data_IF_808387486772
#
_entry.id   IF_808387486772
#
_cell.length_a   1.000
_cell.length_b   1.000
_cell.length_c   1.000
_cell.angle_alpha   90.00
_cell.angle_beta   90.00
_cell.angle_gamma   90.00
#
_symmetry.space_group_name_H-M   'P 1'
#
loop_
_entity.id
_entity.type
_entity.pdbx_description
1 polymer ?
#
# COMPACT_ATOMS: atom_id res chain seq x y z
N UNK A 1 -8.30 -26.22 -30.27
CA UNK A 1 -8.71 -26.91 -28.94
C UNK A 1 -8.40 -25.87 -27.25
N UNK A 2 -7.54 -25.19 -27.26
CA UNK A 2 -7.02 -24.01 -26.28
C UNK A 2 -8.22 -23.24 -25.50
N UNK A 3 -9.04 -23.29 -26.13
CA UNK A 3 -10.67 -22.06 -25.81
C UNK A 3 -11.22 -23.00 -24.72
N UNK A 4 -11.78 -24.77 -24.81
CA UNK A 4 -12.65 -25.72 -24.34
C UNK A 4 -11.99 -25.98 -22.86
N UNK A 5 -10.36 -25.60 -23.24
CA UNK A 5 -9.37 -26.19 -21.55
C UNK A 5 -9.39 -25.10 -20.72
N UNK A 6 -9.44 -23.90 -21.15
CA UNK A 6 -9.24 -22.99 -20.11
C UNK A 6 -10.90 -22.87 -19.40
N UNK A 7 -12.04 -22.92 -20.62
CA UNK A 7 -13.15 -23.24 -19.79
C UNK A 7 -13.28 -23.87 -18.86
N UNK A 8 -12.89 -24.96 -18.89
CA UNK A 8 -13.42 -26.11 -18.27
C UNK A 8 -12.89 -25.74 -17.16
N UNK A 9 -11.40 -25.18 -16.92
CA UNK A 9 -10.50 -24.95 -15.88
C UNK A 9 -11.22 -23.38 -14.94
N UNK A 10 -11.79 -22.87 -15.57
CA UNK A 10 -12.83 -21.76 -14.98
C UNK A 10 -14.03 -22.36 -14.41
N UNK A 11 -14.81 -22.98 -15.07
CA UNK A 11 -15.54 -23.77 -14.43
C UNK A 11 -15.15 -24.58 -13.17
N UNK A 12 -13.92 -25.50 -13.17
CA UNK A 12 -13.62 -26.14 -12.19
C UNK A 12 -13.11 -25.38 -10.90
N UNK A 13 -12.53 -24.08 -11.13
CA UNK A 13 -12.71 -23.22 -10.28
C UNK A 13 -13.82 -22.62 -9.65
N UNK A 14 -14.59 -21.95 -10.43
CA UNK A 14 -15.92 -21.42 -10.20
C UNK A 14 -16.74 -22.77 -8.95
N UNK A 15 -16.53 -24.11 -9.15
CA UNK A 15 -17.43 -25.05 -8.56
C UNK A 15 -16.77 -25.26 -7.53
N UNK A 16 -15.34 -25.64 -7.54
CA UNK A 16 -14.49 -25.09 -6.27
C UNK A 16 -14.87 -23.72 -4.96
N UNK A 17 -14.92 -22.67 -5.57
CA UNK A 17 -15.81 -21.66 -5.39
C UNK A 17 -16.71 -21.57 -4.61
N UNK A 18 -17.75 -22.39 -4.91
CA UNK A 18 -19.20 -22.33 -5.21
C UNK A 18 -19.38 -23.60 -3.81
N UNK A 19 -18.37 -24.83 -4.00
CA UNK A 19 -18.56 -25.88 -2.98
C UNK A 19 -18.26 -25.45 -1.73
N UNK A 20 -17.46 -23.77 -1.54
CA UNK A 20 -17.31 -23.19 -0.19
C UNK A 20 -18.82 -22.80 0.22
N UNK A 21 -18.61 -23.23 1.40
CA UNK A 21 -19.99 -22.62 2.28
C UNK A 21 -19.71 -21.39 2.31
N UNK A 22 -21.00 -20.54 2.05
CA UNK A 22 -21.63 -18.86 2.01
C UNK A 22 -20.52 -18.20 3.11
N UNK A 23 -20.40 -18.73 4.39
CA UNK A 23 -20.05 -18.10 5.06
C UNK A 23 -18.21 -18.04 5.15
N UNK A 24 -17.91 -19.11 4.77
CA UNK A 24 -16.50 -19.28 4.59
C UNK A 24 -16.03 -18.25 2.63
N UNK A 25 -17.12 -18.17 2.12
CA UNK A 25 -16.65 -17.32 0.71
C UNK A 25 -16.70 -15.79 1.56
N UNK A 26 -17.96 -15.61 2.37
CA UNK A 26 -17.97 -14.29 3.11
C UNK A 26 -16.53 -13.70 3.53
N UNK A 27 -16.20 -14.36 4.48
CA UNK A 27 -15.25 -14.38 5.35
C UNK A 27 -13.86 -14.17 4.21
N UNK A 28 -13.60 -14.86 2.94
CA UNK A 28 -12.60 -14.26 2.20
C UNK A 28 -12.45 -13.28 1.37
N UNK A 29 -13.94 -12.96 1.27
CA UNK A 29 -14.35 -11.79 0.10
C UNK A 29 -13.86 -10.77 1.23
N UNK A 30 -14.53 -10.98 2.95
CA UNK A 30 -14.15 -9.83 3.72
C UNK A 30 -12.45 -9.34 3.87
N UNK A 31 -11.49 -10.79 4.05
CA UNK A 31 -9.92 -10.59 4.07
C UNK A 31 -9.50 -9.64 3.07
N UNK A 32 -10.21 -10.47 1.45
CA UNK A 32 -9.51 -9.20 0.78
C UNK A 32 -9.68 -8.04 0.49
N UNK A 33 -11.31 -7.77 0.52
CA UNK A 33 -11.93 -6.24 1.09
C UNK A 33 -10.71 -5.44 2.10
N UNK A 34 -10.07 -5.93 2.94
CA UNK A 34 -9.28 -5.30 3.90
C UNK A 34 -8.21 -5.28 3.72
N UNK A 35 -7.64 -6.53 2.93
CA UNK A 35 -6.17 -6.08 1.97
C UNK A 35 -6.59 -4.96 1.48
N UNK A 36 -7.34 -4.51 0.71
CA UNK A 36 -7.04 -3.37 -0.43
C UNK A 36 -7.39 -2.02 0.20
N UNK A 37 -8.02 -2.61 1.65
CA UNK A 37 -8.63 -0.84 1.98
C UNK A 37 -7.02 -0.41 2.88
N UNK A 38 -5.93 -1.31 3.31
CA UNK A 38 -5.18 -1.39 4.08
C UNK A 38 -4.40 -1.44 2.87
N UNK A 39 -3.95 -1.47 2.06
CA UNK A 39 -2.91 -1.31 1.21
C UNK A 39 -3.26 0.53 0.77
N UNK A 40 -4.17 0.49 0.11
CA UNK A 40 -4.96 1.73 0.12
C UNK A 40 -4.45 3.02 1.28
N UNK A 41 -5.02 2.49 2.50
CA UNK A 41 -4.12 3.52 3.68
C UNK A 41 -2.85 3.22 4.33
N UNK A 42 -2.23 2.10 3.94
CA UNK A 42 -0.63 2.75 3.51
C UNK A 42 0.02 3.09 3.09
N UNK A 43 -0.80 3.30 1.75
CA UNK A 43 -0.71 4.24 0.35
C UNK A 43 -0.53 5.63 0.75
N UNK A 44 -2.03 5.90 1.51
CA UNK A 44 -2.47 7.67 1.81
C UNK A 44 -1.34 7.74 3.15
N UNK A 45 -1.09 7.14 3.74
CA UNK A 45 -0.23 7.50 5.18
C UNK A 45 1.36 7.67 4.69
N UNK A 46 2.04 7.08 3.77
CA UNK A 46 3.19 7.13 3.45
C UNK A 46 2.97 8.82 2.55
N UNK A 47 2.53 8.55 1.66
CA UNK A 47 2.09 9.98 0.81
C UNK A 47 1.73 10.66 1.57
N UNK A 48 0.91 10.83 3.12
CA UNK A 48 1.04 11.99 4.39
C UNK A 48 2.19 12.24 4.60
N UNK A 49 3.08 10.99 5.36
CA UNK A 49 4.46 10.88 5.66
C UNK A 49 5.35 11.95 4.65
N UNK A 50 5.07 11.58 3.13
CA UNK A 50 6.36 11.94 2.37
C UNK A 50 6.13 13.78 2.30
N UNK A 51 4.74 14.12 2.34
CA UNK A 51 4.19 15.29 2.71
C UNK A 51 4.64 16.12 4.08
N UNK A 52 4.82 15.45 4.89
CA UNK A 52 5.38 16.49 6.32
C UNK A 52 6.76 16.15 6.24
N UNK A 53 7.30 14.87 5.90
CA UNK A 53 8.87 15.00 5.34
C UNK A 53 9.06 16.28 4.49
N UNK A 54 8.30 17.04 3.62
CA UNK A 54 8.79 17.72 2.59
C UNK A 54 8.68 19.40 3.08
N UNK A 55 7.37 19.55 4.39
CA UNK A 55 6.96 20.64 5.01
C UNK A 55 8.22 20.68 6.15
N UNK A 56 8.67 19.82 6.51
CA UNK A 56 9.62 19.27 7.64
C UNK A 56 11.71 20.33 7.35
N UNK A 57 11.40 20.01 5.95
CA UNK A 57 12.55 20.14 5.35
C UNK A 57 12.80 21.79 4.82
N UNK A 58 11.26 21.99 3.97
CA UNK A 58 10.90 23.88 3.87
C UNK A 58 11.15 24.21 4.97
N UNK A 59 10.70 24.14 6.23
CA UNK A 59 10.53 24.81 7.18
C UNK A 59 11.93 25.08 8.05
N UNK A 60 13.06 23.91 7.48
CA UNK A 60 14.29 24.08 8.17
C UNK A 60 14.96 24.83 7.07
N UNK A 61 14.31 25.02 5.57
CA UNK A 61 14.94 26.40 4.70
C UNK A 61 16.11 25.76 3.51
N UNK A 62 15.40 23.68 3.53
CA UNK A 62 16.24 23.16 2.85
C UNK A 62 15.24 22.93 1.72
N UNK A 63 15.87 22.51 0.32
CA UNK A 63 15.61 22.74 -1.16
C UNK A 63 15.73 20.95 -1.28
N UNK A 64 14.48 20.17 -1.54
CA UNK A 64 14.45 19.00 -1.15
C UNK A 64 15.18 18.75 -3.43
N UNK A 65 15.04 19.32 -4.13
CA UNK A 65 15.93 19.21 -5.34
C UNK A 65 17.18 19.57 -5.46
N UNK A 66 17.65 19.87 -4.46
CA UNK A 66 19.28 20.13 -3.83
C UNK A 66 20.19 19.05 -2.74
N UNK A 67 19.08 18.39 -2.46
CA UNK A 67 19.25 17.62 -1.54
C UNK A 67 19.47 16.01 -2.15
N UNK A 68 20.01 15.28 -1.86
CA UNK A 68 20.19 14.34 -2.18
C UNK A 68 19.38 13.02 -1.16
N UNK A 69 18.84 12.10 -1.66
CA UNK A 69 18.29 11.32 -0.44
C UNK A 69 18.09 10.69 0.34
N UNK A 70 19.53 10.60 0.60
CA UNK A 70 20.34 10.40 2.01
C UNK A 70 20.67 11.37 2.72
N UNK A 71 20.90 12.57 2.29
CA UNK A 71 20.94 14.30 3.01
C UNK A 71 19.75 14.70 3.69
N UNK A 72 18.38 14.53 2.52
CA UNK A 72 17.35 14.65 3.46
C UNK A 72 17.04 13.89 4.54
N UNK A 73 17.54 12.71 4.80
CA UNK A 73 17.01 11.76 5.90
C UNK A 73 18.22 12.51 6.95
N UNK A 74 19.12 12.74 6.57
CA UNK A 74 20.54 13.52 7.88
C UNK A 74 19.59 14.56 8.27
N UNK A 75 19.32 15.41 7.60
CA UNK A 75 18.58 16.41 7.96
C UNK A 75 17.31 16.20 8.53
N UNK A 76 16.32 15.74 8.45
CA UNK A 76 15.24 15.27 8.84
C UNK A 76 15.55 15.25 10.49
N UNK A 77 16.73 14.44 10.49
CA UNK A 77 16.62 13.49 11.72
C UNK A 77 17.75 14.49 12.86
N UNK A 78 18.74 15.09 11.81
CA UNK A 78 18.91 16.69 12.72
C UNK A 78 17.88 17.50 13.49
N UNK A 79 17.13 17.82 12.32
CA UNK A 79 15.64 18.90 12.69
C UNK A 79 14.76 18.27 14.00
N UNK A 80 14.59 17.05 13.91
CA UNK A 80 13.96 16.55 15.27
C UNK A 80 14.56 16.45 16.33
N UNK A 81 16.29 16.58 16.48
CA UNK A 81 16.77 16.75 17.39
C UNK A 81 17.15 18.00 17.88
N UNK A 82 17.07 19.20 17.01
CA UNK A 82 16.50 20.77 17.30
C UNK A 82 15.35 21.01 17.96
N UNK A 83 14.65 20.21 18.05
CA UNK A 83 12.68 20.94 18.37
C UNK A 83 12.53 20.18 19.45
N UNK A 84 13.31 19.31 20.66
CA UNK A 84 13.61 18.99 21.46
C UNK A 84 14.31 20.11 22.53
#
# INVERSE_FOLDING_TARGET
MKTKELSKQVDEEAARLASMPAWRRDIMKKKLDEEKKEEERAKKEKESEEKTEQERLRTLGYDESKLAPWQRQIILKKGDIAKQ
#
